data_IF_877719485041
#
_entry.id   IF_877719485041
#
_cell.length_a   1.000
_cell.length_b   1.000
_cell.length_c   1.000
_cell.angle_alpha   90.00
_cell.angle_beta   90.00
_cell.angle_gamma   90.00
#
_symmetry.space_group_name_H-M   'P 1'
#
loop_
_entity.id
_entity.type
_entity.pdbx_description
1 polymer ?
#
# COMPACT_ATOMS: atom_id res chain seq x y z
N UNK A 1 37.20 92.04 43.22
CA UNK A 1 37.92 90.93 42.27
C UNK A 1 36.96 89.57 42.42
N UNK A 2 35.99 89.00 42.14
CA UNK A 2 35.57 88.03 42.47
C UNK A 2 35.44 86.52 42.01
N UNK A 3 35.95 85.60 42.16
CA UNK A 3 35.74 84.52 41.68
C UNK A 3 34.77 83.59 41.85
N UNK A 4 34.42 83.04 40.26
CA UNK A 4 32.92 82.68 40.05
C UNK A 4 33.75 80.70 39.70
N UNK A 5 33.00 79.75 40.60
CA UNK A 5 33.84 78.73 40.39
C UNK A 5 32.08 77.86 39.45
N UNK A 6 33.05 77.23 38.53
CA UNK A 6 31.41 76.01 37.77
C UNK A 6 31.56 74.56 38.89
N UNK A 7 30.11 75.17 38.40
CA UNK A 7 29.62 73.24 38.65
C UNK A 7 29.87 72.35 38.11
N UNK A 8 30.40 71.49 37.98
CA UNK A 8 30.14 70.21 37.41
C UNK A 8 28.87 69.49 37.57
N UNK A 9 27.91 69.17 36.88
CA UNK A 9 26.77 68.42 36.70
C UNK A 9 27.25 66.80 35.97
N UNK A 10 27.08 66.15 36.82
CA UNK A 10 27.11 64.73 36.49
C UNK A 10 25.67 63.85 35.97
N UNK A 11 25.98 63.73 34.76
CA UNK A 11 24.99 62.81 34.37
C UNK A 11 25.36 61.59 34.62
N UNK A 12 24.49 60.66 35.42
CA UNK A 12 24.26 59.40 35.22
C UNK A 12 23.49 58.68 34.34
N UNK A 13 24.19 57.76 33.15
CA UNK A 13 23.57 57.25 32.30
C UNK A 13 22.95 56.15 32.60
N UNK A 14 22.39 55.75 33.49
CA UNK A 14 21.43 54.67 33.98
C UNK A 14 21.03 53.52 32.07
N UNK A 15 22.07 52.65 32.05
CA UNK A 15 22.07 51.68 30.74
C UNK A 15 21.24 50.22 31.59
N UNK A 16 19.93 50.79 30.92
CA UNK A 16 18.87 49.33 31.07
C UNK A 16 18.67 48.21 30.19
N UNK A 17 19.89 47.51 30.70
CA UNK A 17 20.05 46.21 30.21
C UNK A 17 17.94 45.57 30.09
N UNK A 18 17.56 45.28 29.23
CA UNK A 18 16.58 44.36 28.42
C UNK A 18 16.82 42.78 28.22
N UNK A 19 17.35 42.76 29.38
CA UNK A 19 17.01 41.13 28.96
C UNK A 19 15.76 40.57 28.30
N UNK A 20 16.29 40.75 27.04
CA UNK A 20 14.66 40.01 26.30
C UNK A 20 15.08 38.08 26.73
N UNK A 21 14.09 37.71 27.61
CA UNK A 21 13.90 36.07 27.49
C UNK A 21 13.17 36.16 26.79
N UNK A 22 13.62 35.35 25.45
CA UNK A 22 12.80 34.20 24.59
C UNK A 22 12.17 33.05 25.45
N UNK A 23 11.18 33.41 25.49
CA UNK A 23 10.20 32.49 25.93
C UNK A 23 10.08 31.59 24.43
N UNK A 24 10.53 30.86 24.44
CA UNK A 24 10.70 29.32 23.59
C UNK A 24 8.98 29.02 23.37
N UNK A 25 8.11 29.61 22.88
CA UNK A 25 6.52 28.85 22.75
C UNK A 25 6.72 27.23 22.81
N UNK A 26 6.91 26.65 23.84
CA UNK A 26 7.31 25.28 24.20
C UNK A 26 5.54 24.89 23.17
N UNK A 27 5.40 24.94 21.59
CA UNK A 27 4.31 24.25 21.25
C UNK A 27 3.72 23.06 22.15
N UNK A 28 2.52 23.87 22.40
CA UNK A 28 1.58 22.63 23.07
C UNK A 28 0.83 21.39 22.82
N UNK A 29 1.29 20.22 23.79
CA UNK A 29 1.32 18.89 22.88
C UNK A 29 -0.18 18.66 22.70
N UNK A 30 -0.75 18.08 21.70
CA UNK A 30 -2.45 18.07 21.68
C UNK A 30 -2.38 16.37 20.93
N UNK A 31 -3.28 15.85 21.92
CA UNK A 31 -2.99 14.24 21.53
C UNK A 31 -5.20 13.84 21.67
N UNK A 32 -5.16 13.35 20.54
CA UNK A 32 -6.79 12.69 20.66
C UNK A 32 -6.41 11.23 21.01
N UNK A 33 -7.88 10.84 21.30
CA UNK A 33 -7.89 8.90 21.60
C UNK A 33 -6.74 8.05 21.09
N UNK A 34 -6.14 7.45 21.51
CA UNK A 34 -4.96 6.70 21.26
C UNK A 34 -3.60 7.09 21.02
N UNK A 35 -3.44 8.10 21.73
CA UNK A 35 -2.23 9.00 21.72
C UNK A 35 -2.02 9.09 23.10
N UNK A 36 -0.39 9.33 23.61
CA UNK A 36 0.60 9.71 24.76
C UNK A 36 1.28 10.40 24.75
N UNK A 37 2.02 10.67 25.79
CA UNK A 37 3.59 11.40 26.10
C UNK A 37 4.50 10.45 25.72
N UNK A 38 4.17 8.77 25.60
CA UNK A 38 4.88 7.49 25.51
C UNK A 38 4.28 6.40 24.40
N UNK A 39 3.04 6.61 24.05
CA UNK A 39 2.71 5.62 23.25
C UNK A 39 1.63 6.04 22.45
N UNK A 40 1.74 5.12 20.94
CA UNK A 40 0.65 5.88 19.99
C UNK A 40 0.19 4.53 20.23
N UNK A 41 -1.11 4.44 20.02
CA UNK A 41 -2.01 3.05 19.53
C UNK A 41 -2.11 2.97 18.07
N UNK A 42 -2.28 1.77 17.50
CA UNK A 42 -2.37 1.57 16.18
C UNK A 42 -3.53 0.66 16.21
N UNK A 43 -4.12 0.36 15.59
CA UNK A 43 -5.49 -0.68 15.09
C UNK A 43 -4.83 -1.64 13.87
N UNK A 44 -4.79 -2.59 13.60
CA UNK A 44 -5.00 -2.93 12.00
C UNK A 44 -5.51 -4.74 12.23
N UNK A 45 -6.66 -4.52 10.82
CA UNK A 45 -7.19 -5.58 10.38
C UNK A 45 -6.64 -6.41 9.73
N UNK A 46 -6.12 -7.61 9.42
CA UNK A 46 -5.68 -8.44 8.47
C UNK A 46 -6.59 -9.69 8.52
N UNK A 47 -6.41 -10.30 7.27
CA UNK A 47 -6.64 -11.87 7.24
C UNK A 47 -5.42 -12.67 7.76
N UNK A 48 -5.37 -12.99 8.97
CA UNK A 48 -4.79 -13.97 9.37
C UNK A 48 -4.93 -15.55 9.14
N UNK A 49 -6.07 -15.66 8.49
CA UNK A 49 -7.08 -16.62 8.72
C UNK A 49 -7.66 -16.90 7.49
N UNK A 50 -8.37 -18.10 7.37
CA UNK A 50 -9.44 -17.68 5.78
C UNK A 50 -8.20 -18.04 4.36
N UNK A 51 -9.03 -17.82 3.32
CA UNK A 51 -8.99 -18.16 1.39
C UNK A 51 -8.01 -16.80 1.39
N UNK A 52 -7.87 -15.69 2.23
CA UNK A 52 -7.06 -14.51 2.08
C UNK A 52 -5.65 -14.89 3.00
N UNK A 53 -5.35 -15.76 3.67
CA UNK A 53 -4.68 -15.62 4.85
C UNK A 53 -2.96 -15.64 4.01
N UNK A 54 -2.72 -15.68 2.86
CA UNK A 54 -1.46 -15.74 2.44
C UNK A 54 -1.19 -14.08 2.20
N UNK A 55 -2.00 -13.27 2.44
CA UNK A 55 -1.31 -11.82 2.69
C UNK A 55 -1.42 -11.19 4.13
N UNK A 56 -1.37 -12.13 4.66
CA UNK A 56 -1.21 -12.01 6.18
C UNK A 56 0.07 -11.57 6.78
N UNK A 57 0.91 -12.21 5.61
CA UNK A 57 2.42 -11.57 6.17
C UNK A 57 2.87 -10.22 5.79
N UNK A 58 1.86 -9.19 5.27
CA UNK A 58 2.26 -7.69 5.43
C UNK A 58 1.60 -7.34 7.13
N UNK A 59 0.71 -7.95 7.18
CA UNK A 59 0.24 -7.37 8.72
C UNK A 59 1.67 -7.83 10.16
N UNK A 60 2.17 -9.20 9.55
CA UNK A 60 3.35 -9.98 10.24
C UNK A 60 4.53 -8.75 10.24
N UNK A 61 4.53 -8.35 9.24
CA UNK A 61 5.62 -7.31 9.02
C UNK A 61 5.82 -6.12 9.21
N UNK A 62 4.57 -5.88 9.39
CA UNK A 62 4.74 -3.85 10.08
C UNK A 62 4.43 -4.11 11.16
N UNK A 63 4.08 -5.12 12.12
CA UNK A 63 3.94 -5.40 13.45
C UNK A 63 5.63 -5.82 14.04
N UNK A 64 6.61 -6.22 13.00
CA UNK A 64 7.84 -6.17 13.27
C UNK A 64 8.82 -5.23 13.25
N UNK A 65 8.30 -4.26 12.13
CA UNK A 65 8.89 -3.46 11.94
C UNK A 65 8.75 -2.17 12.99
N UNK A 66 7.23 -2.23 13.56
CA UNK A 66 7.09 -1.25 14.79
C UNK A 66 7.90 -2.09 15.86
N UNK A 67 8.46 -3.35 15.88
CA UNK A 67 9.05 -3.47 17.26
C UNK A 67 10.43 -2.73 17.06
N UNK A 68 10.81 -2.70 15.42
CA UNK A 68 12.41 -2.80 15.35
C UNK A 68 12.52 -0.84 15.65
N UNK A 69 11.71 -0.17 15.49
CA UNK A 69 11.18 1.54 15.64
C UNK A 69 11.30 1.31 17.14
N UNK A 70 10.50 0.79 18.09
CA UNK A 70 10.52 0.71 19.31
C UNK A 70 11.94 0.54 20.26
N UNK A 71 12.34 -0.52 19.74
CA UNK A 71 13.73 -1.06 20.38
C UNK A 71 14.65 0.25 20.00
N UNK A 72 14.62 0.92 19.04
CA UNK A 72 15.29 2.25 18.88
C UNK A 72 14.88 3.26 18.80
N UNK A 73 13.58 3.35 20.25
CA UNK A 73 13.61 4.82 20.74
C UNK A 73 11.70 5.32 20.38
N UNK A 74 11.38 4.55 19.18
CA UNK A 74 10.08 4.81 19.23
C UNK A 74 10.15 6.21 18.22
N UNK A 75 8.71 6.41 17.76
CA UNK A 75 8.73 7.61 16.79
C UNK A 75 8.63 9.01 18.05
N UNK A 76 9.58 9.96 17.96
CA UNK A 76 9.85 11.03 18.47
C UNK A 76 9.47 10.86 20.19
N UNK A 77 9.82 10.12 20.56
CA UNK A 77 9.67 9.40 21.96
C UNK A 77 8.96 8.55 22.62
N UNK A 78 7.97 7.82 21.16
CA UNK A 78 6.61 7.34 21.66
C UNK A 78 6.61 5.77 21.25
N UNK A 79 6.72 4.57 21.72
CA UNK A 79 6.20 3.62 21.55
C UNK A 79 4.99 3.40 20.87
N UNK A 80 5.32 2.48 19.72
CA UNK A 80 3.79 2.12 18.80
C UNK A 80 3.41 0.88 19.82
N UNK A 81 2.02 0.92 20.01
CA UNK A 81 1.29 -0.30 20.20
C UNK A 81 0.51 -0.50 19.01
N UNK A 82 1.08 -1.52 18.26
CA UNK A 82 0.00 -1.93 17.05
C UNK A 82 -0.44 -3.43 17.78
N UNK A 83 -1.76 -3.37 17.34
CA UNK A 83 -3.05 -3.65 17.80
C UNK A 83 -3.58 -4.57 16.92
N UNK A 84 -3.39 -5.86 16.07
CA UNK A 84 -3.73 -6.58 15.10
C UNK A 84 -4.84 -7.55 14.97
N UNK A 85 -5.78 -7.62 14.27
CA UNK A 85 -7.15 -8.56 14.55
C UNK A 85 -6.93 -9.18 13.43
N UNK A 86 -7.86 -10.23 13.42
CA UNK A 86 -8.36 -11.48 12.42
C UNK A 86 -9.51 -10.97 11.26
N UNK A 87 -9.52 -10.49 10.60
CA UNK A 87 -11.33 -10.78 10.11
C UNK A 87 -11.03 -11.83 9.07
N UNK A 88 -10.57 -12.80 9.08
CA UNK A 88 -10.88 -13.94 8.13
C UNK A 88 -11.20 -13.37 6.16
N UNK A 89 -10.58 -12.43 6.16
CA UNK A 89 -11.19 -12.00 5.06
C UNK A 89 -12.58 -11.95 4.79
N UNK A 90 -13.75 -11.46 6.16
CA UNK A 90 -15.01 -11.56 6.06
C UNK A 90 -15.55 -9.56 6.37
N UNK A 91 -16.32 -9.15 5.52
CA UNK A 91 -16.56 -7.67 5.94
C UNK A 91 -17.07 -7.93 7.21
N UNK A 92 -18.32 -8.81 7.74
CA UNK A 92 -19.11 -9.04 8.72
C UNK A 92 -17.99 -8.48 10.24
N UNK A 93 -17.14 -9.63 10.15
CA UNK A 93 -15.97 -9.49 11.08
C UNK A 93 -15.06 -8.16 10.70
N UNK A 94 -14.67 -7.82 9.74
CA UNK A 94 -13.81 -6.23 9.80
C UNK A 94 -14.68 -5.30 10.45
N UNK A 95 -16.09 -4.93 10.33
CA UNK A 95 -16.74 -4.37 11.00
C UNK A 95 -16.58 -4.57 12.34
N UNK A 96 -16.66 -5.70 12.90
CA UNK A 96 -16.47 -6.23 14.49
C UNK A 96 -14.99 -5.47 14.95
N UNK A 97 -14.54 -5.90 14.45
CA UNK A 97 -13.11 -5.76 14.49
C UNK A 97 -12.45 -4.37 14.53
N UNK A 98 -12.87 -3.42 13.91
CA UNK A 98 -13.21 -1.77 13.43
C UNK A 98 -13.63 -1.61 14.78
N UNK A 99 -14.55 -2.19 15.69
CA UNK A 99 -15.53 -1.28 16.41
C UNK A 99 -14.93 -1.30 17.43
N UNK A 100 -13.64 -2.77 17.75
CA UNK A 100 -13.25 -3.36 18.75
C UNK A 100 -12.19 -2.04 19.10
N UNK A 101 -11.48 -2.17 17.69
CA UNK A 101 -10.07 -0.85 17.53
C UNK A 101 -10.24 0.23 17.96
N UNK A 102 -11.37 0.57 17.85
CA UNK A 102 -11.90 2.14 17.88
C UNK A 102 -12.62 2.54 19.37
N UNK A 103 -13.34 2.05 20.04
CA UNK A 103 -14.53 1.69 20.48
C UNK A 103 -14.23 0.55 22.02
N UNK A 104 -13.03 0.00 21.80
CA UNK A 104 -12.96 -0.50 23.48
C UNK A 104 -10.96 -0.37 23.26
N UNK A 105 -10.20 -0.71 22.25
CA UNK A 105 -9.17 -0.22 22.56
C UNK A 105 -8.15 1.18 22.15
N UNK A 106 -8.94 2.01 21.67
CA UNK A 106 -9.31 3.35 21.68
C UNK A 106 -7.89 3.55 21.10
N UNK A 107 -7.96 3.14 19.37
CA UNK A 107 -7.04 3.77 18.81
C UNK A 107 -6.88 4.38 18.35
N UNK A 108 -5.37 5.66 18.04
CA UNK A 108 -5.20 6.59 17.08
C UNK A 108 -6.38 6.95 15.54
N UNK A 109 -5.88 5.61 15.42
CA UNK A 109 -5.91 5.10 13.13
C UNK A 109 -5.98 3.88 13.42
N UNK A 110 -6.36 3.41 12.45
CA UNK A 110 -6.51 2.04 11.74
C UNK A 110 -5.54 2.22 10.61
N UNK A 111 -4.43 1.94 10.63
CA UNK A 111 -3.61 1.89 9.52
C UNK A 111 -3.34 0.07 8.91
N UNK A 112 -3.07 0.06 7.38
CA UNK A 112 -2.79 -0.85 6.42
C UNK A 112 -3.79 -1.81 6.74
N UNK A 113 -5.33 -1.62 6.92
CA UNK A 113 -6.35 -2.82 6.95
C UNK A 113 -6.65 -3.09 5.69
N UNK A 114 -6.15 -4.45 5.17
CA UNK A 114 -5.96 -5.26 4.29
C UNK A 114 -7.58 -5.91 3.23
N UNK A 115 -7.65 -6.06 2.16
CA UNK A 115 -8.62 -6.38 1.47
C UNK A 115 -9.61 -5.06 1.36
N UNK A 116 -10.29 -5.06 -0.51
CA UNK A 116 -11.09 -4.49 -0.94
C UNK A 116 -12.16 -4.33 -0.57
N UNK A 117 -12.99 -5.74 0.00
CA UNK A 117 -14.94 -5.71 0.57
C UNK A 117 -14.75 -5.57 2.54
N UNK A 118 -13.59 -6.04 2.44
CA UNK A 118 -13.63 -5.49 4.01
C UNK A 118 -13.14 -4.05 4.22
N UNK A 119 -12.43 -3.01 4.06
CA UNK A 119 -12.15 -2.07 3.96
C UNK A 119 -13.46 -1.31 3.12
N UNK A 120 -14.58 -1.59 2.50
CA UNK A 120 -15.66 -0.86 1.99
C UNK A 120 -16.18 -1.27 3.23
N UNK A 121 -16.77 -2.23 3.59
CA UNK A 121 -17.43 -2.54 4.61
C UNK A 121 -17.35 -1.34 6.00
N UNK A 122 -16.36 -1.23 6.40
CA UNK A 122 -15.57 -0.34 8.14
C UNK A 122 -16.01 1.46 7.29
N UNK A 123 -15.58 1.63 5.92
CA UNK A 123 -15.01 2.99 5.22
C UNK A 123 -15.88 4.20 5.93
N UNK A 124 -17.25 3.94 5.85
CA UNK A 124 -18.62 4.90 6.28
C UNK A 124 -18.60 5.07 7.95
N UNK A 125 -18.28 3.91 8.00
CA UNK A 125 -17.58 3.74 9.85
C UNK A 125 -16.69 4.77 10.48
N UNK A 126 -15.88 4.44 10.10
CA UNK A 126 -14.66 5.02 9.99
C UNK A 126 -14.79 6.41 9.46
N UNK A 127 -15.48 7.03 8.93
CA UNK A 127 -15.26 8.52 7.94
C UNK A 127 -16.42 9.53 9.30
N UNK A 128 -17.60 8.54 9.97
CA UNK A 128 -18.38 9.04 10.38
C UNK A 128 -18.15 9.09 12.04
N UNK A 129 -16.45 8.06 12.40
CA UNK A 129 -16.12 8.53 13.70
C UNK A 129 -15.14 9.78 13.34
N UNK A 130 -14.84 9.72 12.49
CA UNK A 130 -13.72 10.91 12.19
C UNK A 130 -12.21 10.04 13.15
N UNK A 131 -12.40 8.83 12.49
CA UNK A 131 -10.87 7.79 12.52
C UNK A 131 -10.43 7.67 11.59
N UNK A 132 -8.96 7.98 11.36
CA UNK A 132 -8.31 8.19 9.99
C UNK A 132 -7.99 6.52 9.97
N UNK A 133 -8.39 5.66 8.75
CA UNK A 133 -8.45 4.30 7.78
C UNK A 133 -7.53 4.77 7.15
N UNK A 134 -5.82 4.38 7.05
CA UNK A 134 -5.03 4.97 6.70
C UNK A 134 -3.74 3.98 5.80
N UNK A 135 -3.57 4.43 4.74
CA UNK A 135 -2.80 3.22 3.92
C UNK A 135 -3.31 1.89 3.83
N UNK A 136 -4.41 2.13 3.71
CA UNK A 136 -5.58 0.59 3.18
C UNK A 136 -4.50 -0.59 2.09
N UNK A 137 -4.44 -1.79 2.73
CA UNK A 137 -3.52 -2.36 1.79
C UNK A 137 -4.51 -3.10 0.57
N UNK A 138 -4.97 -2.32 -0.37
CA UNK A 138 -5.59 -2.55 -1.82
C UNK A 138 -5.55 -0.96 -2.55
N UNK A 139 -5.57 -1.48 -3.79
CA UNK A 139 -5.39 -0.44 -5.11
C UNK A 139 -6.72 0.01 -5.36
N UNK A 140 -7.89 -0.62 -4.77
CA UNK A 140 -9.19 0.03 -5.34
C UNK A 140 -9.15 1.60 -5.51
N UNK A 141 -9.99 2.04 -6.56
CA UNK A 141 -9.99 3.02 -7.24
C UNK A 141 -10.63 3.83 -6.34
N UNK A 142 -11.62 3.77 -5.37
CA UNK A 142 -12.49 4.66 -4.73
C UNK A 142 -11.74 5.15 -3.38
N UNK A 143 -10.18 4.55 -2.75
CA UNK A 143 -9.70 4.59 -1.92
C UNK A 143 -9.33 6.76 -1.82
N UNK A 144 -9.15 7.30 -3.61
CA UNK A 144 -8.46 8.37 -3.95
C UNK A 144 -10.29 9.31 -3.69
N UNK A 145 -10.33 9.12 -2.66
CA UNK A 145 -12.11 10.06 -2.97
C UNK A 145 -11.95 11.10 -1.61
N UNK A 146 -11.04 12.56 -1.69
CA UNK A 146 -10.89 12.88 -0.28
C UNK A 146 -12.29 13.97 0.45
N UNK A 147 -13.02 14.02 -0.89
CA UNK A 147 -14.31 14.92 -0.63
C UNK A 147 -15.25 14.36 0.04
N UNK A 148 -15.60 13.02 -0.27
CA UNK A 148 -16.63 12.00 0.31
C UNK A 148 -16.42 11.42 1.21
N UNK A 149 -14.66 10.81 1.29
CA UNK A 149 -13.98 9.87 2.53
C UNK A 149 -13.02 10.72 3.06
N UNK A 150 -12.78 11.81 3.49
CA UNK A 150 -11.48 12.15 4.16
C UNK A 150 -10.71 12.08 5.09
N UNK A 151 -11.18 10.42 5.95
CA UNK A 151 -10.71 9.99 6.70
C UNK A 151 -10.05 8.39 6.10
N UNK A 152 -9.92 7.95 4.69
CA UNK A 152 -9.84 6.48 4.48
C UNK A 152 -8.94 7.24 3.32
N UNK A 153 -7.68 6.86 3.25
CA UNK A 153 -6.49 6.81 2.35
C UNK A 153 -5.46 5.43 1.67
N UNK A 154 -5.73 5.59 0.51
CA UNK A 154 -4.84 3.82 -0.12
C UNK A 154 -3.64 4.43 0.14
N UNK A 155 -2.75 3.22 -0.53
CA UNK A 155 -1.23 3.10 -0.23
C UNK A 155 -0.70 2.52 -1.59
N UNK A 156 -1.11 1.84 -2.20
CA UNK A 156 -0.92 1.29 -3.36
C UNK A 156 -1.28 1.79 -4.78
N UNK A 157 -0.83 1.51 -5.74
CA UNK A 157 -0.92 2.31 -7.63
C UNK A 157 -2.84 1.58 -8.09
N UNK A 158 -3.37 2.25 -8.05
CA UNK A 158 -4.59 2.10 -8.94
C UNK A 158 -4.96 0.55 -9.79
N UNK A 159 -5.71 0.43 -9.42
CA UNK A 159 -6.08 -1.42 -9.92
C UNK A 159 -6.82 -0.98 -11.62
N UNK A 160 -7.72 0.22 -11.41
CA UNK A 160 -8.35 0.55 -13.34
C UNK A 160 -7.21 1.17 -14.00
N UNK A 161 -6.08 1.46 -13.58
CA UNK A 161 -4.92 1.90 -13.85
C UNK A 161 -3.93 1.10 -14.56
N UNK A 162 -3.76 0.06 -13.79
CA UNK A 162 -2.86 -1.25 -14.11
C UNK A 162 -3.71 -1.70 -15.05
N UNK A 163 -4.94 -1.84 -15.10
CA UNK A 163 -5.39 -2.81 -16.17
C UNK A 163 -5.56 -1.63 -17.40
N UNK A 164 -5.70 -0.86 -17.63
CA UNK A 164 -5.96 0.28 -19.01
C UNK A 164 -4.39 0.21 -18.86
N UNK A 165 -3.47 -0.18 -18.53
CA UNK A 165 -1.76 -0.25 -18.84
C UNK A 165 -1.75 -1.88 -19.86
N UNK A 166 -2.32 -2.99 -18.95
CA UNK A 166 -2.42 -4.43 -19.70
C UNK A 166 -3.44 -3.86 -21.08
N UNK A 167 -4.11 -3.62 -21.15
CA UNK A 167 -5.19 -3.11 -22.32
C UNK A 167 -4.17 -2.62 -23.40
N UNK A 168 -3.59 -1.61 -22.84
CA UNK A 168 -2.70 -0.71 -23.99
C UNK A 168 -1.54 -1.90 -24.71
N UNK A 169 -1.13 -2.75 -23.87
CA UNK A 169 -0.22 -3.85 -23.97
C UNK A 169 -0.73 -4.39 -24.86
N UNK A 170 -1.52 -5.23 -24.61
CA UNK A 170 -2.41 -5.71 -25.80
C UNK A 170 -3.26 -5.23 -27.14
N UNK A 171 -3.61 -3.89 -27.04
CA UNK A 171 -4.16 -3.58 -27.86
C UNK A 171 -2.55 -3.20 -29.20
N UNK A 172 -1.25 -3.02 -28.59
CA UNK A 172 -0.11 -2.74 -29.26
C UNK A 172 0.21 -4.25 -29.66
N UNK A 173 0.24 -5.12 -28.92
CA UNK A 173 0.73 -6.46 -29.52
C UNK A 173 -0.25 -7.55 -29.59
N UNK A 174 -1.51 -7.51 -29.67
CA UNK A 174 -2.70 -8.18 -30.30
C UNK A 174 -3.97 -7.56 -30.86
N UNK A 175 -4.05 -6.99 -31.78
CA UNK A 175 -4.94 -6.14 -32.11
C UNK A 175 -6.50 -6.44 -32.10
N UNK A 176 -6.51 -7.96 -32.20
CA UNK A 176 -7.35 -8.91 -32.72
C UNK A 176 -7.67 -9.92 -31.43
N UNK A 177 -7.13 -9.79 -30.29
CA UNK A 177 -7.20 -11.00 -29.34
C UNK A 177 -7.91 -11.24 -28.71
N UNK A 178 -8.69 -12.59 -28.22
CA UNK A 178 -9.60 -12.86 -27.63
C UNK A 178 -9.10 -13.30 -26.02
N UNK A 179 -9.71 -12.37 -25.37
CA UNK A 179 -9.34 -11.97 -23.99
C UNK A 179 -10.41 -13.02 -23.05
N UNK A 180 -9.44 -13.89 -22.29
CA UNK A 180 -10.61 -14.15 -21.07
C UNK A 180 -10.31 -13.32 -19.63
N UNK A 181 -11.32 -12.84 -19.42
CA UNK A 181 -11.06 -12.54 -17.44
C UNK A 181 -11.94 -13.16 -16.15
N UNK A 182 -10.07 -13.45 -15.37
CA UNK A 182 -11.29 -14.47 -14.49
C UNK A 182 -10.77 -13.26 -13.10
N UNK A 183 -11.94 -12.86 -12.16
CA UNK A 183 -11.73 -12.05 -11.51
C UNK A 183 -12.58 -12.62 -10.52
N UNK A 184 -12.41 -11.79 -8.82
CA UNK A 184 -12.75 -11.93 -8.01
C UNK A 184 -14.29 -11.36 -7.82
N UNK A 185 -15.43 -11.72 -7.40
CA UNK A 185 -16.62 -11.20 -7.89
C UNK A 185 -17.63 -10.52 -6.71
N UNK A 186 -15.73 -9.23 -6.47
CA UNK A 186 -16.41 -8.23 -5.39
C UNK A 186 -15.44 -7.18 -6.18
N UNK A 187 -15.49 -5.60 -5.43
CA UNK A 187 -15.08 -4.50 -5.37
C UNK A 187 -13.90 -4.23 -5.96
N UNK A 188 -12.54 -5.49 -5.74
CA UNK A 188 -11.38 -5.78 -6.02
C UNK A 188 -11.56 -6.23 -7.62
N UNK A 189 -12.00 -6.91 -7.94
CA UNK A 189 -12.21 -7.92 -9.16
C UNK A 189 -12.83 -6.95 -10.08
N UNK A 190 -14.06 -6.07 -10.04
CA UNK A 190 -14.43 -5.62 -10.70
C UNK A 190 -14.26 -3.95 -10.80
N UNK A 191 -13.42 -3.80 -10.29
CA UNK A 191 -12.49 -2.41 -10.14
C UNK A 191 -11.27 -2.51 -10.99
N UNK A 192 -10.94 -3.56 -11.30
CA UNK A 192 -9.90 -4.10 -12.23
C UNK A 192 -10.23 -4.09 -14.03
N UNK A 193 -11.87 -4.93 -13.77
CA UNK A 193 -12.12 -5.59 -15.10
C UNK A 193 -13.03 -3.83 -16.09
N UNK A 194 -13.42 -3.33 -14.57
CA UNK A 194 -14.05 -1.66 -15.30
C UNK A 194 -12.51 -0.94 -16.01
N UNK A 195 -11.51 -0.86 -15.33
CA UNK A 195 -9.94 -0.34 -15.41
C UNK A 195 -9.75 -0.99 -16.93
N UNK A 196 -9.78 -2.28 -16.96
CA UNK A 196 -9.65 -3.07 -18.34
C UNK A 196 -10.79 -2.78 -19.50
N UNK A 197 -12.05 -2.90 -19.61
CA UNK A 197 -13.16 -2.47 -20.51
C UNK A 197 -12.50 -0.61 -20.60
N UNK A 198 -12.19 0.16 -19.85
CA UNK A 198 -12.12 1.60 -20.30
C UNK A 198 -10.76 1.78 -20.72
N UNK A 199 -9.75 0.81 -20.45
CA UNK A 199 -8.33 1.04 -21.40
C UNK A 199 -8.69 0.25 -22.80
N UNK A 200 -9.17 -0.54 -23.25
CA UNK A 200 -9.59 -0.86 -24.87
C UNK A 200 -10.85 -0.45 -25.22
N UNK A 201 -11.61 0.11 -24.78
CA UNK A 201 -12.08 1.35 -25.35
C UNK A 201 -13.43 0.77 -26.09
N UNK A 202 -13.79 1.08 -27.18
CA UNK A 202 -14.70 0.30 -28.18
C UNK A 202 -14.38 -1.01 -28.17
N UNK A 203 -13.79 -1.65 -28.36
CA UNK A 203 -12.93 -2.69 -28.60
C UNK A 203 -13.48 -3.72 -27.41
N UNK A 204 -13.30 -3.60 -26.06
CA UNK A 204 -13.96 -4.53 -25.01
C UNK A 204 -14.76 -5.20 -25.83
N UNK A 205 -15.85 -4.81 -26.28
CA UNK A 205 -17.17 -5.60 -26.42
C UNK A 205 -16.94 -6.99 -27.14
N UNK A 206 -15.75 -6.51 -28.44
CA UNK A 206 -15.63 -7.59 -29.64
C UNK A 206 -13.99 -8.04 -28.93
N UNK A 207 -13.43 -8.11 -27.82
CA UNK A 207 -12.13 -8.65 -27.45
C UNK A 207 -12.65 -9.20 -26.54
N UNK A 208 -13.19 -9.19 -25.36
CA UNK A 208 -13.63 -9.89 -24.77
C UNK A 208 -14.44 -11.06 -24.69
N UNK A 209 -14.04 -11.93 -25.01
CA UNK A 209 -14.37 -13.25 -25.27
C UNK A 209 -15.23 -14.10 -24.05
N UNK A 210 -14.82 -13.88 -22.85
CA UNK A 210 -15.38 -14.02 -21.34
C UNK A 210 -15.09 -13.32 -20.25
N UNK A 211 -16.11 -13.22 -19.02
CA UNK A 211 -15.46 -12.06 -18.07
C UNK A 211 -16.35 -13.30 -17.16
N UNK A 212 -15.32 -13.86 -16.49
CA UNK A 212 -15.91 -15.29 -15.74
C UNK A 212 -15.61 -14.27 -13.99
N UNK A 213 -16.34 -14.53 -13.01
CA UNK A 213 -16.79 -14.10 -11.68
C UNK A 213 -16.24 -15.82 -10.70
N UNK A 214 -15.34 -15.36 -10.27
CA UNK A 214 -15.04 -16.80 -9.40
C UNK A 214 -15.21 -16.38 -7.79
N UNK A 215 -16.05 -16.61 -6.52
CA UNK A 215 -16.02 -16.43 -5.29
C UNK A 215 -14.79 -17.27 -4.14
N UNK A 216 -14.61 -16.00 -3.39
CA UNK A 216 -13.49 -16.20 -2.11
C UNK A 216 -13.43 -17.82 -1.78
N UNK A 217 -15.21 -18.28 -1.51
CA UNK A 217 -15.23 -19.39 -1.10
C UNK A 217 -14.79 -20.79 -1.86
N UNK A 218 -14.91 -20.70 -2.93
CA UNK A 218 -14.65 -21.88 -4.20
C UNK A 218 -13.61 -22.52 -3.48
N UNK A 219 -13.63 -23.76 -3.87
CA UNK A 219 -12.10 -24.60 -3.13
C UNK A 219 -10.85 -24.88 -4.09
N UNK A 220 -11.57 -24.58 -5.51
CA UNK A 220 -10.93 -24.61 -6.72
C UNK A 220 -11.87 -23.73 -8.12
N UNK A 221 -10.82 -23.33 -9.05
CA UNK A 221 -11.18 -22.61 -10.07
C UNK A 221 -11.13 -23.15 -11.23
N UNK A 222 -10.42 -24.34 -11.42
CA UNK A 222 -10.33 -25.42 -12.46
C UNK A 222 -11.16 -24.93 -13.66
N UNK A 223 -12.77 -25.32 -13.60
CA UNK A 223 -13.44 -25.07 -14.29
C UNK A 223 -13.31 -23.85 -14.84
N UNK A 224 -13.10 -22.83 -14.41
CA UNK A 224 -13.21 -21.58 -15.21
C UNK A 224 -12.26 -21.13 -16.32
N UNK A 225 -10.87 -21.77 -15.44
CA UNK A 225 -9.58 -21.94 -16.88
C UNK A 225 -9.90 -23.20 -18.04
N UNK A 226 -10.63 -24.30 -17.69
CA UNK A 226 -10.95 -25.01 -18.69
C UNK A 226 -12.05 -24.49 -20.05
N UNK A 227 -12.88 -23.66 -19.44
CA UNK A 227 -13.90 -22.80 -19.98
C UNK A 227 -13.42 -21.50 -21.06
N UNK A 228 -12.20 -20.84 -20.64
CA UNK A 228 -11.22 -20.22 -20.98
C UNK A 228 -10.43 -20.68 -22.05
N UNK A 229 -10.15 -21.97 -22.01
CA UNK A 229 -9.55 -22.34 -23.47
C UNK A 229 -10.30 -22.59 -24.23
N UNK A 230 -11.61 -23.33 -23.79
CA UNK A 230 -12.70 -23.89 -24.82
C UNK A 230 -13.17 -22.60 -25.59
N UNK A 231 -12.83 -21.42 -25.23
CA UNK A 231 -13.32 -20.83 -25.98
C UNK A 231 -12.52 -20.17 -26.95
N UNK A 232 -11.26 -20.23 -27.12
CA UNK A 232 -9.92 -20.03 -27.59
C UNK A 232 -9.38 -18.39 -27.37
N UNK A 233 -9.37 -18.73 -26.18
CA UNK A 233 -8.98 -17.74 -25.91
C UNK A 233 -7.14 -17.27 -25.66
N UNK A 234 -7.01 -16.45 -26.46
CA UNK A 234 -5.11 -16.51 -26.45
C UNK A 234 -4.29 -15.10 -25.44
N UNK A 235 -5.47 -14.35 -25.02
CA UNK A 235 -5.22 -13.48 -23.87
C UNK A 235 -5.73 -14.02 -22.39
N UNK A 236 -5.05 -14.07 -21.18
CA UNK A 236 -5.75 -14.14 -20.30
C UNK A 236 -5.31 -13.31 -19.17
N UNK A 237 -6.45 -12.66 -18.81
CA UNK A 237 -6.19 -11.54 -17.40
C UNK A 237 -7.10 -11.90 -16.46
N UNK A 238 -5.41 -12.31 -15.08
CA UNK A 238 -5.65 -12.98 -14.44
C UNK A 238 -6.01 -12.03 -12.84
N UNK A 239 -7.20 -11.65 -12.30
CA UNK A 239 -7.37 -10.68 -11.51
C UNK A 239 -7.65 -11.93 -10.33
N UNK A 240 -7.02 -12.22 -10.20
CA UNK A 240 -7.18 -13.44 -8.79
C UNK A 240 -6.45 -13.38 -7.66
N UNK A 241 -6.95 -13.73 -6.19
CA UNK A 241 -6.11 -13.59 -5.00
C UNK A 241 -4.81 -14.84 -5.05
N UNK A 242 -4.35 -15.03 -4.35
CA UNK A 242 -3.25 -15.39 -3.83
C UNK A 242 -2.82 -16.64 -4.46
N UNK A 243 -4.14 -17.59 -3.68
CA UNK A 243 -4.54 -19.20 -3.78
C UNK A 243 -4.75 -19.60 -4.97
N UNK A 244 -5.99 -18.73 -5.84
CA UNK A 244 -6.41 -19.05 -7.00
C UNK A 244 -5.44 -18.40 -8.53
N UNK A 245 -4.60 -17.41 -7.86
CA UNK A 245 -3.82 -17.64 -9.28
C UNK A 245 -2.84 -18.33 -9.19
N UNK A 246 -2.31 -19.28 -8.63
CA UNK A 246 -1.09 -20.41 -8.47
C UNK A 246 -2.19 -21.36 -8.78
N UNK A 247 -3.25 -21.54 -8.74
CA UNK A 247 -4.14 -23.07 -9.11
C UNK A 247 -4.40 -21.86 -10.73
N UNK A 248 -4.90 -20.69 -10.99
CA UNK A 248 -5.27 -20.68 -12.41
C UNK A 248 -3.55 -20.81 -13.78
N UNK A 249 -2.21 -20.80 -13.23
CA UNK A 249 -1.16 -20.93 -13.45
C UNK A 249 -0.58 -22.29 -13.65
N UNK A 250 -0.98 -22.93 -12.63
CA UNK A 250 -0.74 -24.22 -12.53
C UNK A 250 -2.15 -25.13 -14.17
N UNK A 251 -3.17 -25.07 -13.45
CA UNK A 251 -4.10 -25.82 -14.43
C UNK A 251 -4.03 -24.82 -15.92
N UNK A 252 -3.67 -23.57 -16.13
CA UNK A 252 -3.55 -23.16 -17.70
C UNK A 252 -2.46 -24.39 -18.22
N UNK A 253 -1.41 -24.61 -17.50
CA UNK A 253 -0.27 -24.72 -18.05
C UNK A 253 -0.85 -26.65 -18.18
N UNK A 254 -1.08 -27.56 -16.85
CA UNK A 254 -1.76 -28.96 -17.04
C UNK A 254 -2.53 -29.13 -18.44
N UNK A 255 -3.51 -28.29 -18.92
CA UNK A 255 -4.26 -28.60 -20.22
C UNK A 255 -3.82 -28.29 -21.29
N UNK A 256 -2.40 -27.62 -21.08
CA UNK A 256 -1.60 -26.81 -22.33
C UNK A 256 -2.01 -25.55 -22.79
N UNK A 257 -2.87 -24.80 -22.08
CA UNK A 257 -3.37 -23.44 -22.68
C UNK A 257 -2.39 -22.21 -22.42
N UNK A 258 -1.27 -21.70 -23.30
CA UNK A 258 -0.16 -20.52 -23.19
C UNK A 258 -0.82 -19.79 -23.48
N UNK A 259 -1.81 -18.71 -23.02
CA UNK A 259 -2.19 -17.69 -23.60
C UNK A 259 -0.89 -16.53 -23.15
N UNK A 260 -0.78 -15.26 -23.73
CA UNK A 260 -0.30 -13.87 -23.24
C UNK A 260 -0.93 -13.34 -21.98
N UNK A 261 -0.47 -13.91 -20.54
CA UNK A 261 -1.32 -13.90 -19.50
C UNK A 261 -0.68 -12.62 -18.62
N UNK A 262 -1.68 -11.43 -18.51
CA UNK A 262 -1.08 -10.82 -17.24
C UNK A 262 -1.85 -11.55 -16.22
N UNK A 263 -0.98 -11.17 -15.18
CA UNK A 263 -1.29 -11.39 -13.72
C UNK A 263 -1.24 -10.02 -13.23
N UNK A 264 -2.30 -9.84 -11.91
CA UNK A 264 -2.37 -8.44 -11.40
C UNK A 264 -1.62 -8.67 -10.01
N UNK A 265 -0.78 -7.48 -10.06
CA UNK A 265 0.11 -6.97 -8.89
C UNK A 265 0.01 -7.65 -7.64
N UNK A 266 -1.03 -7.45 -7.03
CA UNK A 266 -1.19 -8.22 -5.78
C UNK A 266 -0.93 -9.70 -5.50
N UNK A 267 -1.05 -10.58 -6.50
CA UNK A 267 -0.63 -12.27 -7.02
C UNK A 267 0.56 -12.39 -7.24
N UNK A 268 1.56 -11.74 -7.32
CA UNK A 268 3.10 -11.51 -8.17
C UNK A 268 4.38 -12.62 -7.00
N UNK A 269 3.76 -12.76 -5.77
CA UNK A 269 4.92 -13.16 -4.79
C UNK A 269 5.71 -14.40 -5.52
N UNK A 270 6.79 -14.94 -5.51
CA UNK A 270 7.30 -15.74 -6.17
C UNK A 270 7.35 -16.37 -5.33
N UNK A 271 7.18 -16.41 -3.46
CA UNK A 271 6.92 -17.69 -2.23
C UNK A 271 5.87 -18.12 -2.35
N UNK A 272 4.53 -16.98 -2.59
CA UNK A 272 3.40 -17.04 -2.07
C UNK A 272 2.62 -17.75 -3.29
N UNK A 273 2.95 -17.57 -4.56
CA UNK A 273 2.09 -17.98 -5.67
C UNK A 273 3.36 -18.45 -6.98
N UNK A 274 4.14 -18.28 -6.95
CA UNK A 274 5.11 -18.57 -8.44
C UNK A 274 5.18 -19.70 -8.10
N UNK A 275 6.18 -20.13 -6.75
CA UNK A 275 6.56 -21.55 -6.54
C UNK A 275 5.64 -22.49 -6.22
N UNK A 276 4.60 -22.23 -5.54
CA UNK A 276 3.55 -23.04 -5.68
C UNK A 276 2.99 -23.40 -7.01
N UNK A 277 2.95 -22.69 -7.90
CA UNK A 277 2.44 -22.78 -9.72
C UNK A 277 3.41 -23.61 -10.05
N UNK A 278 4.74 -23.22 -10.24
CA UNK A 278 5.67 -24.13 -10.78
C UNK A 278 6.19 -22.87 -11.41
N UNK A 279 7.15 -23.04 -11.26
CA UNK A 279 8.07 -21.84 -12.10
C UNK A 279 8.25 -21.64 -13.27
N UNK A 280 8.43 -22.92 -14.32
CA UNK A 280 7.71 -23.74 -15.37
C UNK A 280 6.61 -23.26 -16.17
N UNK A 281 5.51 -23.21 -14.96
CA UNK A 281 4.45 -22.91 -15.77
C UNK A 281 4.08 -21.18 -15.48
N UNK A 282 5.06 -20.54 -14.81
CA UNK A 282 4.81 -19.35 -15.08
C UNK A 282 5.55 -18.27 -15.69
N UNK A 283 6.12 -19.25 -16.72
CA UNK A 283 7.27 -18.49 -17.45
C UNK A 283 6.58 -17.25 -18.80
N UNK A 284 6.68 -16.28 -19.04
CA UNK A 284 6.51 -15.05 -19.70
C UNK A 284 5.02 -14.38 -19.10
N UNK A 285 4.76 -14.71 -18.02
CA UNK A 285 3.91 -14.30 -17.27
C UNK A 285 4.08 -12.36 -17.26
N UNK A 286 3.38 -11.50 -17.71
CA UNK A 286 3.38 -10.14 -17.26
C UNK A 286 2.83 -9.42 -15.99
N UNK A 287 3.15 -8.54 -15.50
CA UNK A 287 2.25 -7.94 -14.53
C UNK A 287 3.03 -6.65 -14.32
N UNK A 288 2.98 -5.55 -13.68
CA UNK A 288 3.71 -4.60 -12.94
C UNK A 288 4.21 -4.76 -12.11
N UNK A 289 5.17 -3.91 -11.35
CA UNK A 289 5.67 -3.36 -10.08
C UNK A 289 6.01 -1.96 -9.12
N UNK A 290 6.23 -1.56 -8.38
CA UNK A 290 6.29 -0.54 -7.64
C UNK A 290 7.50 -0.56 -7.07
N UNK A 291 7.32 -2.05 -6.59
CA UNK A 291 8.83 -1.89 -5.61
C UNK A 291 9.56 -3.23 -5.87
N UNK A 292 10.93 -3.39 -5.49
CA UNK A 292 12.12 -3.87 -6.01
C UNK A 292 11.57 -5.19 -5.47
N UNK A 293 11.85 -6.36 -6.35
CA UNK A 293 11.86 -7.85 -5.78
C UNK A 293 13.00 -8.35 -5.51
N UNK A 294 12.64 -8.92 -4.17
CA UNK A 294 13.93 -9.07 -3.53
C UNK A 294 14.59 -10.09 -4.15
N UNK A 295 14.35 -11.07 -4.98
CA UNK A 295 14.91 -12.38 -5.78
C UNK A 295 15.77 -11.87 -7.30
N UNK A 296 15.14 -10.15 -7.45
CA UNK A 296 15.79 -9.61 -8.49
C UNK A 296 17.11 -9.42 -8.45
N UNK A 297 18.08 -9.91 -8.89
CA UNK A 297 19.50 -9.74 -8.82
C UNK A 297 20.06 -8.26 -9.17
N UNK A 298 19.47 -7.51 -9.67
CA UNK A 298 19.74 -6.58 -10.36
C UNK A 298 19.70 -5.44 -9.03
N UNK A 299 19.45 -5.86 -7.72
CA UNK A 299 18.97 -4.70 -6.73
C UNK A 299 19.54 -5.61 -5.50
N UNK A 300 20.85 -6.65 -5.60
CA UNK A 300 21.52 -7.14 -4.65
C UNK A 300 22.35 -6.34 -3.84
N UNK A 301 23.00 -4.75 -4.80
CA UNK A 301 23.91 -4.02 -3.87
C UNK A 301 22.93 -2.60 -3.60
N UNK A 302 21.98 -2.65 -4.19
CA UNK A 302 21.17 -1.61 -3.89
C UNK A 302 21.10 -1.46 -2.16
N UNK A 303 21.14 -0.54 -1.60
CA UNK A 303 21.01 0.18 -0.10
C UNK A 303 19.74 -0.12 0.19
N UNK A 304 18.73 0.37 -0.26
CA UNK A 304 17.46 -0.20 0.09
C UNK A 304 16.93 -1.49 0.29
N UNK A 305 17.73 -2.26 -0.55
CA UNK A 305 17.32 -3.95 -0.31
C UNK A 305 18.39 -4.23 0.57
N UNK A 306 19.52 -4.22 0.77
CA UNK A 306 20.28 -4.24 2.19
C UNK A 306 19.73 -3.98 3.72
N UNK A 307 19.19 -2.80 3.65
CA UNK A 307 18.59 -2.73 4.64
C UNK A 307 17.21 -3.39 5.14
N UNK A 308 16.64 -3.70 3.90
CA UNK A 308 15.07 -4.55 3.97
C UNK A 308 15.61 -6.19 4.36
N UNK A 309 17.21 -6.84 3.80
CA UNK A 309 17.88 -8.24 4.38
C UNK A 309 18.20 -8.00 5.92
N UNK A 310 18.73 -7.04 6.27
CA UNK A 310 19.14 -6.37 7.20
C UNK A 310 18.05 -6.27 8.44
N UNK A 311 16.70 -5.91 8.18
CA UNK A 311 15.87 -5.92 8.87
C UNK A 311 14.88 -7.14 8.71
N UNK A 312 15.06 -8.10 7.95
CA UNK A 312 14.79 -9.78 7.73
C UNK A 312 15.86 -10.35 8.76
N UNK A 313 16.86 -10.19 8.42
CA UNK A 313 18.05 -11.06 9.79
C UNK A 313 17.79 -10.88 11.00
N UNK A 314 17.45 -9.35 11.50
CA UNK A 314 17.35 -9.46 13.14
C UNK A 314 15.97 -8.68 13.34
N UNK A 315 15.31 -8.20 12.86
CA UNK A 315 13.89 -7.89 13.24
C UNK A 315 12.35 -8.85 12.32
N UNK A 316 12.60 -9.50 11.71
CA UNK A 316 11.55 -10.47 11.41
C UNK A 316 12.49 -11.99 10.43
N UNK A 317 13.04 -12.57 11.18
CA UNK A 317 13.86 -13.66 11.12
C UNK A 317 13.16 -15.01 10.27
N UNK A 318 11.63 -15.04 10.78
CA UNK A 318 10.83 -15.83 10.29
C UNK A 318 10.46 -15.97 8.45
N UNK A 319 10.51 -14.43 8.42
CA UNK A 319 10.14 -13.81 7.24
C UNK A 319 10.61 -14.82 5.76
N UNK A 320 10.17 -15.18 4.83
CA UNK A 320 10.70 -15.60 3.79
C UNK A 320 10.90 -14.60 2.91
N UNK A 321 12.32 -14.25 2.60
CA UNK A 321 12.66 -13.30 1.10
C UNK A 321 12.33 -13.15 0.21
N UNK A 322 11.84 -14.60 -0.10
CA UNK A 322 10.87 -15.08 -1.34
C UNK A 322 9.57 -14.54 -1.73
N UNK A 323 9.20 -13.92 -0.21
CA UNK A 323 7.73 -13.22 -0.16
C UNK A 323 7.79 -12.01 -0.42
N UNK A 324 7.77 -11.52 -1.88
CA UNK A 324 7.16 -9.81 -2.03
C UNK A 324 6.45 -8.82 -1.45
N UNK A 325 5.57 -9.66 -0.62
CA UNK A 325 4.63 -9.32 0.31
C UNK A 325 5.03 -8.43 1.64
N UNK A 326 6.05 -9.30 1.83
CA UNK A 326 7.06 -9.00 3.11
C UNK A 326 7.44 -7.47 2.80
N UNK A 327 8.19 -6.79 1.26
CA UNK A 327 8.42 -5.94 0.78
C UNK A 327 7.16 -4.63 0.80
N UNK A 328 5.92 -5.26 0.84
CA UNK A 328 4.99 -4.14 0.69
C UNK A 328 5.03 -3.69 2.15
N UNK A 329 4.60 -4.72 3.33
CA UNK A 329 4.95 -4.67 4.50
C UNK A 329 5.67 -3.61 5.37
N UNK A 330 6.99 -3.72 4.92
CA UNK A 330 8.28 -3.10 5.38
C UNK A 330 8.38 -1.78 4.76
N UNK A 331 7.86 -1.32 3.55
CA UNK A 331 7.63 -0.29 2.96
C UNK A 331 5.95 0.71 3.38
N UNK A 332 4.74 0.26 3.53
CA UNK A 332 4.01 1.23 4.14
C UNK A 332 4.27 1.33 5.63
N UNK A 333 4.85 0.41 6.16
CA UNK A 333 4.80 0.97 7.46
C UNK A 333 6.06 2.00 7.80
N UNK A 334 7.07 1.95 6.94
CA UNK A 334 7.83 3.35 6.68
C UNK A 334 7.39 4.61 6.46
N UNK A 335 6.39 4.42 5.34
CA UNK A 335 5.10 5.72 5.36
C UNK A 335 4.32 6.28 6.47
N UNK A 336 3.83 5.72 7.38
CA UNK A 336 3.21 5.64 7.88
C UNK A 336 3.89 6.31 9.06
N UNK A 337 5.42 5.50 9.62
CA UNK A 337 6.26 6.41 10.38
C UNK A 337 6.73 7.67 10.35
N UNK A 338 7.01 7.89 8.43
CA UNK A 338 6.97 9.61 8.20
C UNK A 338 5.99 10.39 8.60
N UNK A 339 4.86 10.01 8.53
CA UNK A 339 3.56 10.53 8.61
C UNK A 339 3.55 11.11 10.29
N UNK A 340 3.74 9.82 11.39
CA UNK A 340 3.68 10.08 12.59
C UNK A 340 4.93 11.36 13.24
N UNK A 341 6.04 10.99 11.98
CA UNK A 341 7.12 11.96 12.77
C UNK A 341 7.13 13.26 11.96
N UNK A 342 6.03 13.52 11.53
CA UNK A 342 6.05 14.73 10.80
C UNK A 342 4.59 15.22 11.96
N UNK A 343 3.78 14.48 12.47
CA UNK A 343 2.91 15.26 13.57
C UNK A 343 3.98 15.99 14.67
N UNK A 344 5.06 15.29 14.76
CA UNK A 344 5.44 15.89 16.26
C UNK A 344 4.78 15.63 17.25
N UNK A 345 4.50 17.10 17.96
CA UNK A 345 3.92 16.60 19.32
C UNK A 345 2.32 16.97 19.21
N UNK A 346 1.48 17.06 18.32
CA UNK A 346 0.27 16.90 17.16
C UNK A 346 -0.18 15.63 16.59
N UNK A 347 -0.55 15.12 18.01
CA UNK A 347 -0.88 13.97 17.23
C UNK A 347 -2.79 13.61 17.64
N UNK A 348 -2.96 14.34 17.23
CA UNK A 348 -4.40 14.55 16.87
C UNK A 348 -4.85 13.89 15.17
N UNK A 349 -6.28 13.18 15.30
CA UNK A 349 -6.40 12.63 14.42
C UNK A 349 -6.58 13.21 12.99
N UNK A 350 -6.94 14.59 12.86
CA UNK A 350 -7.21 15.78 11.84
C UNK A 350 -5.34 16.07 11.67
N UNK A 351 -4.79 15.86 12.63
CA UNK A 351 -3.39 16.40 11.83
C UNK A 351 -2.74 15.02 11.51
N UNK A 352 -2.71 14.01 11.57
CA UNK A 352 -2.74 12.91 10.91
C UNK A 352 -2.88 12.55 9.67
N UNK A 353 -4.20 12.89 9.53
CA UNK A 353 -4.76 12.77 7.90
C UNK A 353 -3.92 14.20 7.09
N UNK A 354 -3.77 15.38 7.57
CA UNK A 354 -2.90 16.26 7.72
C UNK A 354 -1.61 16.09 6.47
N UNK A 355 -0.77 15.42 7.60
CA UNK A 355 0.31 15.09 7.45
C UNK A 355 0.72 14.05 6.29
N UNK A 356 -0.08 12.84 6.50
CA UNK A 356 -0.78 12.16 5.20
C UNK A 356 -0.89 12.31 4.13
N UNK A 357 -1.76 13.68 4.09
CA UNK A 357 -2.07 14.23 2.78
C UNK A 357 -1.38 15.14 2.41
N UNK A 358 -0.20 15.31 2.94
CA UNK A 358 0.79 16.12 3.07
C UNK A 358 2.51 15.36 2.34
N UNK A 359 2.47 14.17 2.04
CA UNK A 359 4.06 13.50 1.59
C UNK A 359 4.24 14.58 0.33
N UNK A 360 5.60 14.42 0.29
CA UNK A 360 6.03 15.73 -0.76
C UNK A 360 7.75 14.67 -0.99
N UNK A 361 7.90 14.07 -2.15
CA UNK A 361 8.94 13.52 -3.06
C UNK A 361 9.38 12.28 -2.06
N UNK A 362 8.46 11.47 -0.84
CA UNK A 362 9.07 11.03 -0.11
C UNK A 362 9.82 9.46 -0.33
N UNK A 363 10.19 8.94 -0.31
CA UNK A 363 10.63 7.63 -1.15
C UNK A 363 10.73 6.80 0.29
N UNK A 364 10.25 5.59 0.26
CA UNK A 364 10.84 4.23 0.89
C UNK A 364 12.00 3.65 0.40
N UNK A 365 12.58 2.57 1.14
CA UNK A 365 13.80 2.09 0.77
C UNK A 365 14.05 1.21 -0.40
N UNK A 366 12.46 0.69 -0.75
CA UNK A 366 12.39 -0.46 -1.82
C UNK A 366 11.59 0.11 -2.90
N UNK A 367 10.90 1.39 -2.76
CA UNK A 367 10.15 1.63 -4.21
C UNK A 367 11.09 2.01 -5.32
N UNK A 368 10.92 1.22 -6.55
CA UNK A 368 11.28 1.49 -7.78
C UNK A 368 12.09 2.78 -8.10
N UNK A 369 13.48 2.92 -8.42
CA UNK A 369 14.21 4.03 -8.76
C UNK A 369 13.02 5.14 -9.91
N UNK A 370 13.03 6.51 -9.55
CA UNK A 370 12.38 7.57 -9.85
C UNK A 370 10.74 7.22 -9.28
N UNK A 371 10.07 6.03 -8.66
CA UNK A 371 8.77 6.34 -7.80
C UNK A 371 8.93 7.18 -6.33
N UNK A 372 7.64 7.94 -6.07
CA UNK A 372 7.93 8.90 -5.16
C UNK A 372 6.34 8.65 -5.07
N UNK A 373 6.50 8.78 -3.48
CA UNK A 373 5.31 9.54 -2.36
C UNK A 373 5.00 10.60 -2.70
N UNK A 374 3.82 10.76 -3.01
CA UNK A 374 3.39 12.29 -3.45
C UNK A 374 1.70 12.28 -3.10
N UNK A 375 1.38 13.30 -1.96
CA UNK A 375 -0.38 13.04 -1.44
C UNK A 375 -0.66 14.84 -1.30
N UNK A 376 -1.78 15.07 -1.57
CA UNK A 376 -2.34 15.96 -1.22
C UNK A 376 -3.84 16.20 -0.95
N UNK A 377 -4.24 17.46 -0.35
CA UNK A 377 -5.50 17.06 0.50
C UNK A 377 -6.67 17.17 -0.41
N UNK A 378 -6.70 17.10 -2.08
CA UNK A 378 -7.10 16.94 -3.26
C UNK A 378 -6.92 15.59 -3.90
N UNK A 379 -6.04 14.62 -3.54
CA UNK A 379 -5.03 13.58 -3.96
C UNK A 379 -4.55 13.00 -2.63
N UNK A 380 -5.54 11.60 -2.90
CA UNK A 380 -5.49 10.23 -2.07
C UNK A 380 -4.43 9.26 -2.27
N UNK A 381 -3.88 9.23 -3.59
CA UNK A 381 -3.20 8.18 -4.19
C UNK A 381 -1.65 8.57 -4.28
N UNK A 382 -1.18 8.02 -3.22
CA UNK A 382 0.53 8.30 -2.53
C UNK A 382 1.38 7.89 -4.21
N UNK A 383 0.72 7.06 -4.40
CA UNK A 383 2.04 5.88 -5.74
C UNK A 383 1.25 5.85 -6.66
N UNK A 384 2.07 6.72 -7.83
CA UNK A 384 1.21 6.52 -9.21
C UNK A 384 1.69 5.88 -10.22
N UNK A 385 3.37 5.58 -9.68
CA UNK A 385 3.98 5.01 -11.21
C UNK A 385 4.15 3.62 -11.32
N UNK A 386 4.55 2.93 -11.96
CA UNK A 386 4.42 1.31 -12.17
C UNK A 386 5.64 0.97 -13.15
N UNK A 387 6.05 0.06 -13.43
CA UNK A 387 6.90 -0.92 -14.17
C UNK A 387 6.67 -1.83 -14.82
N UNK A 388 6.65 -2.03 -15.94
CA UNK A 388 5.89 -3.36 -16.16
C UNK A 388 7.33 -4.38 -16.20
N UNK A 389 6.90 -5.75 -16.18
CA UNK A 389 7.54 -6.70 -15.82
C UNK A 389 7.18 -8.18 -16.27
N UNK A 390 8.10 -9.13 -16.61
CA UNK A 390 7.78 -10.70 -17.18
C UNK A 390 8.77 -11.29 -16.31
N UNK A 391 8.11 -12.30 -15.82
CA UNK A 391 8.85 -13.69 -14.92
C UNK A 391 9.56 -14.76 -16.09
N UNK A 392 10.71 -14.70 -15.95
CA UNK A 392 11.54 -15.24 -16.91
C UNK A 392 12.66 -16.00 -15.43
N UNK A 393 12.56 -17.49 -15.84
CA UNK A 393 13.28 -18.34 -15.24
C UNK A 393 12.80 -18.47 -13.75
N UNK A 394 13.27 -18.07 -12.49
CA UNK A 394 13.21 -17.73 -11.17
C UNK A 394 13.07 -16.44 -10.64
N UNK A 395 12.65 -15.33 -11.73
CA UNK A 395 12.45 -14.11 -10.86
C UNK A 395 11.80 -12.76 -11.76
N UNK A 396 11.63 -12.11 -11.73
CA UNK A 396 10.94 -10.98 -12.28
C UNK A 396 11.75 -10.20 -13.27
N UNK A 397 11.83 -9.53 -14.25
CA UNK A 397 12.81 -8.60 -14.99
C UNK A 397 11.55 -7.31 -15.61
N UNK A 398 12.21 -6.26 -15.11
CA UNK A 398 11.22 -5.32 -15.42
C UNK A 398 11.70 -5.01 -16.93
N UNK A 399 10.49 -4.28 -17.90
CA UNK A 399 10.87 -4.03 -19.02
C UNK A 399 10.05 -2.40 -18.89
N UNK A 400 10.49 -2.01 -20.25
CA UNK A 400 9.66 -0.40 -20.82
C UNK A 400 10.04 0.43 -19.86
N UNK A 401 9.37 1.54 -20.34
CA UNK A 401 10.05 2.63 -19.63
C UNK A 401 8.70 2.21 -18.28
N UNK A 402 9.20 3.12 -17.07
CA UNK A 402 7.94 3.70 -16.26
C UNK A 402 6.95 4.59 -16.45
N UNK A 403 5.80 4.13 -16.36
CA UNK A 403 4.44 4.18 -16.08
C UNK A 403 3.90 5.25 -15.56
N UNK A 404 3.04 6.16 -15.89
CA UNK A 404 2.42 7.20 -15.08
C UNK A 404 0.83 6.49 -15.13
N UNK A 405 0.28 5.83 -13.70
CA UNK A 405 -1.01 5.47 -13.74
C UNK A 405 -2.05 6.14 -13.57
N UNK A 406 -1.94 7.99 -13.67
CA UNK A 406 -2.70 8.71 -13.52
C UNK A 406 -3.37 9.05 -15.13
N UNK A 407 -2.84 8.13 -16.04
CA UNK A 407 -3.08 7.88 -17.52
C UNK A 407 -4.53 8.57 -17.74
N UNK A 408 -5.18 9.17 -17.45
CA UNK A 408 -6.38 9.78 -18.55
C UNK A 408 -6.19 10.55 -19.65
N UNK A 409 -6.65 9.96 -20.37
CA UNK A 409 -6.05 10.52 -21.94
C UNK A 409 -5.47 9.55 -23.11
#
# INVERSE_FOLDING_TARGET
MFFVAPRLAAFSTAIILLAATGSSAIAQKKYDTGATDTEIKIGNIMPYSGPASAWSVIGRTEAAYFRKINAEGGINGRKINFISYDDAYSPPKAVEQARKLVESDEVLLIFGPLGTPSNSAIQKYMNAKKVPQLFVQTGATKWNDPQRFPWTMGWQPNYQNEARIYAKYILKEKRDARIAVLYQDDDYGKDYLKGLKDGLGDKAASMIVVEDAYEVAEPTIDSHIVKMKSLNADVFVDITGAKFAAQAIRKAAEIGWRPLHFLNTVSTSIGAVIKPAGFENAQDIISVAFLMDPLDLQWKDDPGMKAFDEFLAKDFPEGNRADSLIVTGFNVAQTLAQVLKQCGDNLTRENVMKQAANLKDFRTTNLLPGIKINTSPIDFAPIKQVQLRRFKGATWELFGPMLNSEIGG
#
